data_IF_435057240064
#
_entry.id   IF_435057240064
#
_cell.length_a   1.000
_cell.length_b   1.000
_cell.length_c   1.000
_cell.angle_alpha   90.00
_cell.angle_beta   90.00
_cell.angle_gamma   90.00
#
_symmetry.space_group_name_H-M   'P 1'
#
loop_
_entity.id
_entity.type
_entity.pdbx_description
1 polymer ?
#
# COMPACT_ATOMS: atom_id res chain seq x y z
N UNK A 1 11.57 7.77 6.80
CA UNK A 1 11.05 6.65 8.19
C UNK A 1 9.53 6.10 6.77
N UNK A 2 9.50 7.17 6.26
CA UNK A 2 8.39 7.34 5.11
C UNK A 2 8.32 5.97 4.58
N UNK A 3 9.37 5.15 4.11
CA UNK A 3 9.17 3.38 4.14
C UNK A 3 8.54 2.43 4.98
N UNK A 4 8.56 2.65 6.39
CA UNK A 4 7.90 2.11 7.06
C UNK A 4 6.38 2.49 7.52
N UNK A 5 6.08 3.68 7.52
CA UNK A 5 4.55 3.69 7.39
C UNK A 5 3.91 3.04 6.23
N UNK A 6 4.27 3.31 4.81
CA UNK A 6 4.25 2.67 3.53
C UNK A 6 3.61 1.08 3.72
N UNK A 7 4.78 0.56 4.19
CA UNK A 7 4.40 -0.78 4.07
C UNK A 7 3.14 -1.09 5.30
N UNK A 8 3.17 -1.05 6.13
CA UNK A 8 1.76 -0.89 7.21
C UNK A 8 0.65 -0.30 6.41
N UNK A 9 0.59 0.83 5.77
CA UNK A 9 -0.34 1.42 5.25
C UNK A 9 -0.79 0.84 4.11
N UNK A 10 -0.42 -0.27 3.19
CA UNK A 10 -0.45 -1.25 2.09
C UNK A 10 -1.03 -2.18 2.63
N UNK A 11 -0.58 -2.73 4.02
CA UNK A 11 -0.82 -4.12 4.61
C UNK A 11 -2.27 -3.96 5.08
N UNK A 12 -2.64 -2.96 5.31
CA UNK A 12 -3.90 -2.47 6.06
C UNK A 12 -5.00 -2.42 4.55
N UNK A 13 -4.58 -2.33 3.49
CA UNK A 13 -5.31 -2.25 2.03
C UNK A 13 -5.67 -4.19 1.89
N UNK A 14 -4.90 -4.90 2.15
CA UNK A 14 -4.77 -6.37 2.15
C UNK A 14 -5.10 -7.49 2.77
N UNK A 15 -5.15 -7.04 4.37
CA UNK A 15 -5.08 -7.82 5.20
C UNK A 15 -5.96 -6.82 6.81
N UNK A 16 -7.06 -8.08 6.96
CA UNK A 16 -7.72 -7.54 8.19
C UNK A 16 -8.41 -9.00 8.07
N UNK A 17 -8.02 -9.37 9.49
CA UNK A 17 -8.57 -10.67 10.09
C UNK A 17 -9.50 -10.44 11.57
N UNK A 18 -9.81 -8.90 11.56
CA UNK A 18 -10.46 -8.92 12.66
C UNK A 18 -9.64 -8.71 13.65
N UNK A 19 -10.47 -8.15 14.89
CA UNK A 19 -9.69 -8.28 16.46
C UNK A 19 -9.60 -9.94 16.84
N UNK A 20 -8.61 -9.74 17.35
CA UNK A 20 -8.03 -11.29 17.78
C UNK A 20 -8.67 -11.23 18.86
N UNK A 21 -9.26 -12.76 19.75
CA UNK A 21 -10.02 -13.27 20.64
C UNK A 21 -8.78 -12.74 22.34
N UNK A 22 -9.00 -12.66 23.43
CA UNK A 22 -8.04 -12.94 24.03
C UNK A 22 -8.35 -14.31 24.94
N UNK A 23 -8.96 -14.24 24.40
CA UNK A 23 -9.46 -16.02 24.99
C UNK A 23 -7.85 -16.81 23.93
N UNK A 24 -7.95 -17.84 25.28
CA UNK A 24 -6.82 -19.19 25.03
C UNK A 24 -5.76 -18.30 23.95
N UNK A 25 -4.70 -17.77 24.81
CA UNK A 25 -3.34 -17.15 23.69
C UNK A 25 -2.29 -17.99 23.95
N UNK A 26 -1.51 -17.65 23.27
CA UNK A 26 -0.45 -18.77 23.19
C UNK A 26 0.57 -17.73 24.38
N UNK A 27 0.62 -18.43 25.25
CA UNK A 27 1.43 -18.19 26.72
C UNK A 27 3.39 -18.31 25.91
N UNK A 28 3.87 -17.11 25.96
CA UNK A 28 5.32 -17.00 25.65
C UNK A 28 6.16 -16.70 26.82
N UNK A 29 6.94 -17.76 27.26
CA UNK A 29 7.92 -17.17 28.45
C UNK A 29 8.56 -16.14 28.53
N UNK A 30 8.42 -15.55 29.16
CA UNK A 30 9.33 -14.26 29.27
C UNK A 30 10.62 -15.06 30.45
N UNK A 31 11.98 -14.77 29.67
CA UNK A 31 12.98 -14.38 30.33
C UNK A 31 13.30 -13.74 31.65
N UNK A 32 14.30 -14.15 33.00
CA UNK A 32 13.86 -13.05 33.83
C UNK A 32 14.92 -12.13 33.73
N UNK A 33 14.34 -10.93 34.06
CA UNK A 33 14.63 -9.33 34.14
C UNK A 33 14.45 -9.10 32.44
N UNK A 34 13.16 -9.64 32.15
CA UNK A 34 12.48 -9.24 30.59
C UNK A 34 11.99 -7.36 30.78
N UNK A 35 12.27 -6.65 29.89
CA UNK A 35 11.54 -5.44 30.37
C UNK A 35 10.22 -5.43 29.76
N UNK A 36 9.53 -6.73 29.45
CA UNK A 36 7.92 -6.39 29.71
C UNK A 36 7.15 -7.41 30.61
N UNK A 37 8.15 -7.56 31.72
CA UNK A 37 8.38 -8.14 33.03
C UNK A 37 8.22 -9.79 33.20
N UNK A 38 7.56 -10.51 33.88
CA UNK A 38 7.84 -11.51 34.81
C UNK A 38 6.52 -12.60 34.12
N UNK A 39 7.10 -13.99 33.71
CA UNK A 39 5.75 -14.79 33.73
C UNK A 39 6.25 -15.51 32.19
N UNK A 40 4.80 -14.50 31.30
CA UNK A 40 4.12 -14.78 30.10
C UNK A 40 4.03 -13.44 29.26
N UNK A 41 4.36 -13.60 27.83
CA UNK A 41 3.76 -12.46 27.25
C UNK A 41 2.48 -13.61 26.72
N UNK A 42 1.10 -12.83 26.54
CA UNK A 42 0.05 -13.22 26.21
C UNK A 42 0.03 -12.65 24.45
N UNK A 43 0.29 -13.98 23.62
CA UNK A 43 -0.02 -13.65 22.32
C UNK A 43 -1.44 -14.29 21.54
N UNK A 44 -2.14 -13.00 21.48
CA UNK A 44 -3.55 -13.52 20.92
C UNK A 44 -3.52 -14.04 19.29
N UNK A 45 -4.20 -15.42 19.83
CA UNK A 45 -4.42 -15.76 18.18
C UNK A 45 -5.63 -15.68 17.45
N UNK A 46 -4.92 -15.26 16.00
CA UNK A 46 -5.89 -15.26 14.72
C UNK A 46 -7.12 -16.07 14.59
N UNK A 47 -8.40 -15.20 14.91
CA UNK A 47 -9.29 -15.99 14.53
C UNK A 47 -9.81 -16.69 13.88
N UNK A 48 -9.83 -18.03 14.03
CA UNK A 48 -10.49 -19.44 13.28
C UNK A 48 -11.31 -19.04 12.00
N UNK A 49 -11.45 -19.44 10.95
CA UNK A 49 -12.41 -18.93 9.85
C UNK A 49 -13.48 -20.44 10.53
N UNK A 50 -14.96 -19.87 10.65
CA UNK A 50 -15.75 -20.36 11.69
C UNK A 50 -16.68 -21.04 10.28
N UNK A 51 -16.35 -20.98 8.80
CA UNK A 51 -16.77 -21.80 7.72
C UNK A 51 -16.40 -22.82 7.02
N UNK A 52 -15.44 -23.03 8.30
CA UNK A 52 -14.93 -24.86 8.20
C UNK A 52 -15.81 -25.65 8.28
N UNK A 53 -15.57 -27.02 7.52
CA UNK A 53 -16.65 -27.91 7.34
C UNK A 53 -15.79 -29.15 7.69
N UNK A 54 -16.82 -30.08 8.21
CA UNK A 54 -15.74 -31.38 8.65
C UNK A 54 -15.12 -31.98 7.33
N UNK A 55 -15.13 -31.68 5.93
CA UNK A 55 -14.33 -31.93 4.85
C UNK A 55 -12.57 -31.04 4.89
N UNK A 56 -12.52 -30.16 6.14
CA UNK A 56 -11.61 -29.58 5.87
C UNK A 56 -10.88 -30.16 7.66
N UNK A 57 -11.24 -31.72 7.98
CA UNK A 57 -10.98 -32.29 9.22
C UNK A 57 -9.27 -32.54 9.34
N UNK A 58 -8.10 -32.55 9.94
CA UNK A 58 -7.02 -32.71 9.39
C UNK A 58 -6.14 -31.69 8.25
N UNK A 59 -7.02 -30.56 7.98
CA UNK A 59 -5.93 -29.96 6.79
C UNK A 59 -6.01 -28.70 8.04
N UNK A 60 -5.13 -27.92 7.45
CA UNK A 60 -4.09 -26.85 8.22
C UNK A 60 -5.22 -25.73 8.33
N UNK A 61 -5.19 -25.26 9.57
CA UNK A 61 -5.85 -23.65 9.67
C UNK A 61 -6.19 -22.87 8.69
N UNK A 62 -7.34 -22.52 8.80
CA UNK A 62 -7.63 -21.10 7.51
C UNK A 62 -8.31 -20.13 8.52
N UNK A 63 -8.31 -19.15 8.53
CA UNK A 63 -8.15 -17.46 8.72
C UNK A 63 -9.08 -16.71 7.59
N UNK A 64 -9.96 -15.94 8.27
CA UNK A 64 -10.73 -15.14 7.95
C UNK A 64 -9.94 -14.37 7.37
N UNK A 65 -10.17 -13.29 6.12
CA UNK A 65 -9.90 -12.45 5.66
C UNK A 65 -10.85 -10.99 5.23
N UNK A 66 -11.29 -9.99 6.01
CA UNK A 66 -12.16 -9.08 5.95
C UNK A 66 -11.61 -8.44 4.43
N UNK A 67 -10.60 -8.19 4.28
CA UNK A 67 -10.11 -7.05 2.90
C UNK A 67 -10.15 -7.93 2.15
N UNK A 68 -9.89 -7.34 0.68
CA UNK A 68 -9.52 -8.28 -0.66
C UNK A 68 -8.21 -8.12 -0.54
N UNK A 69 -7.14 -9.12 -1.26
CA UNK A 69 -5.78 -9.09 -1.61
C UNK A 69 -5.91 -7.77 -2.83
N UNK A 70 -6.86 -7.29 -3.62
CA UNK A 70 -7.01 -6.26 -4.60
C UNK A 70 -6.71 -4.85 -4.56
N UNK A 71 -6.09 -4.26 -4.80
CA UNK A 71 -5.38 -2.97 -4.55
C UNK A 71 -6.68 -2.31 -4.69
N UNK A 72 -7.56 -2.14 -3.96
CA UNK A 72 -8.70 -1.63 -4.09
C UNK A 72 -9.10 -0.38 -2.76
N UNK A 73 -7.68 -0.10 -2.24
CA UNK A 73 -7.66 1.19 -1.01
C UNK A 73 -8.70 1.01 0.13
N UNK A 74 -9.05 -0.31 0.58
CA UNK A 74 -9.41 -0.80 1.60
C UNK A 74 -9.27 0.03 2.95
N UNK A 75 -8.23 0.38 3.17
CA UNK A 75 -7.71 0.97 4.13
C UNK A 75 -8.34 2.46 4.17
N UNK A 76 -8.37 2.93 2.79
CA UNK A 76 -8.88 4.22 2.72
C UNK A 76 -10.55 4.17 2.66
N UNK A 77 -11.49 3.04 1.97
CA UNK A 77 -12.11 3.53 1.57
C UNK A 77 -13.08 2.59 2.25
N UNK A 78 -12.56 1.67 3.07
CA UNK A 78 -13.59 0.21 4.20
C UNK A 78 -13.72 -0.75 2.80
N UNK A 79 -13.94 -1.79 3.77
CA UNK A 79 -14.53 -3.10 2.96
C UNK A 79 -15.83 -3.59 3.18
N UNK A 80 -16.67 -2.37 3.45
CA UNK A 80 -18.09 -2.50 3.52
C UNK A 80 -18.90 -1.70 3.17
N UNK A 81 -19.95 -1.67 3.00
CA UNK A 81 -20.96 -0.32 2.29
C UNK A 81 -21.08 1.02 4.01
N UNK A 82 -20.96 0.02 5.19
CA UNK A 82 -20.97 0.34 6.28
C UNK A 82 -19.78 1.92 6.75
N UNK A 83 -18.88 1.24 6.15
CA UNK A 83 -17.75 1.56 6.23
C UNK A 83 -17.35 3.02 5.60
N UNK A 84 -17.87 2.67 4.20
CA UNK A 84 -17.81 3.29 3.05
C UNK A 84 -18.30 4.31 3.04
N UNK A 85 -19.93 4.26 3.97
CA UNK A 85 -20.50 5.61 4.11
C UNK A 85 -20.00 6.49 4.98
N UNK A 86 -19.24 6.13 6.01
CA UNK A 86 -18.57 6.62 7.08
C UNK A 86 -17.55 8.35 6.29
N UNK A 87 -17.27 7.55 4.93
CA UNK A 87 -15.52 8.33 5.11
C UNK A 87 -16.17 8.68 3.57
N UNK A 88 -17.36 9.03 3.21
CA UNK A 88 -17.69 9.68 1.62
C UNK A 88 -18.53 10.80 2.64
N UNK A 89 -18.37 12.37 1.75
CA UNK A 89 -19.40 13.09 2.11
C UNK A 89 -20.30 13.75 1.12
N UNK A 90 -20.41 12.55 0.13
CA UNK A 90 -21.44 12.51 -0.56
C UNK A 90 -21.78 13.55 -1.67
N UNK A 91 -20.80 14.39 -1.66
CA UNK A 91 -20.95 15.66 -2.32
C UNK A 91 -19.45 15.97 -3.48
N UNK A 92 -19.79 15.87 -4.75
CA UNK A 92 -19.37 15.81 -5.75
C UNK A 92 -17.58 14.66 -5.60
N UNK A 93 -18.44 13.20 -5.22
CA UNK A 93 -17.70 12.33 -4.99
C UNK A 93 -16.68 12.28 -4.13
N UNK A 94 -16.58 12.99 -3.38
CA UNK A 94 -15.52 13.25 -2.29
C UNK A 94 -15.55 12.69 -1.00
N UNK A 95 -14.20 12.37 -0.30
CA UNK A 95 -14.21 12.03 0.75
C UNK A 95 -14.16 13.22 1.95
N UNK A 96 -14.78 12.84 3.21
CA UNK A 96 -14.71 13.47 4.51
C UNK A 96 -13.34 13.94 4.38
N UNK A 97 -13.15 15.30 5.13
CA UNK A 97 -11.88 16.20 5.56
C UNK A 97 -12.67 17.73 6.37
N UNK A 98 -11.71 17.47 7.33
CA UNK A 98 -11.73 18.88 8.04
C UNK A 98 -11.49 20.19 7.03
N UNK A 99 -11.83 21.72 7.33
CA UNK A 99 -11.45 22.44 7.02
C UNK A 99 -9.93 22.92 6.99
N UNK A 100 -9.29 22.23 8.05
CA UNK A 100 -8.12 22.47 8.06
C UNK A 100 -6.97 21.37 7.43
N UNK A 101 -8.01 20.87 6.69
CA UNK A 101 -7.13 19.38 5.86
C UNK A 101 -7.06 18.46 6.58
N UNK A 102 -7.31 18.15 7.81
CA UNK A 102 -7.18 16.70 8.94
C UNK A 102 -8.22 16.15 8.39
N UNK A 103 -8.12 14.57 9.00
CA UNK A 103 -9.75 13.96 9.12
C UNK A 103 -9.99 14.37 10.07
N UNK A 104 -11.36 13.92 9.76
CA UNK A 104 -12.36 13.66 10.99
C UNK A 104 -12.15 12.93 11.95
N UNK A 105 -12.31 13.04 12.96
CA UNK A 105 -12.30 11.90 14.03
C UNK A 105 -13.34 10.98 15.42
N UNK A 106 -13.23 10.01 15.32
CA UNK A 106 -14.02 9.54 16.07
C UNK A 106 -14.50 9.63 17.23
N UNK A 107 -15.64 10.17 17.83
CA UNK A 107 -16.33 10.92 18.99
C UNK A 107 -15.40 9.78 20.22
N UNK A 108 -15.91 8.35 20.01
CA UNK A 108 -15.42 7.48 21.16
C UNK A 108 -14.05 6.91 21.59
N UNK A 109 -12.98 7.75 20.54
CA UNK A 109 -11.53 7.18 20.82
C UNK A 109 -10.35 8.15 20.25
N UNK A 110 -10.92 9.16 19.02
CA UNK A 110 -9.78 10.17 18.62
C UNK A 110 -9.40 9.72 17.40
N UNK A 111 -9.48 8.73 16.92
CA UNK A 111 -9.07 7.90 15.68
C UNK A 111 -9.60 8.54 14.58
N UNK A 112 -9.01 8.90 13.33
CA UNK A 112 -9.59 8.82 12.30
C UNK A 112 -10.44 7.87 11.98
N UNK A 113 -11.43 9.03 11.03
CA UNK A 113 -12.81 8.16 10.50
C UNK A 113 -11.98 7.78 9.32
N UNK A 114 -11.54 6.75 9.27
CA UNK A 114 -10.94 5.99 7.82
C UNK A 114 -11.41 4.51 7.18
N UNK A 115 -11.11 4.16 6.46
CA UNK A 115 -11.64 2.75 6.11
C UNK A 115 -11.23 1.46 6.97
N UNK A 116 -9.72 1.44 7.33
CA UNK A 116 -9.44 0.93 8.50
C UNK A 116 -8.29 1.40 9.61
N UNK A 117 -8.36 1.61 10.91
CA UNK A 117 -8.12 2.74 11.61
C UNK A 117 -7.63 2.15 12.99
N UNK A 118 -7.00 0.17 12.80
CA UNK A 118 -6.31 -0.30 13.80
C UNK A 118 -4.80 0.10 13.74
N UNK A 119 -3.93 -0.35 14.69
CA UNK A 119 -2.50 0.10 14.85
C UNK A 119 -2.49 1.56 14.65
N UNK A 120 -3.30 2.51 15.01
CA UNK A 120 -2.53 3.83 14.20
C UNK A 120 -2.12 4.84 14.79
N UNK A 121 -0.91 5.60 14.51
CA UNK A 121 -0.05 6.15 14.91
C UNK A 121 0.13 7.14 13.41
N UNK A 122 0.77 8.18 14.29
CA UNK A 122 1.32 9.14 13.03
C UNK A 122 1.90 9.13 11.56
N UNK A 123 2.06 8.03 11.55
CA UNK A 123 2.73 7.59 10.05
C UNK A 123 1.71 7.37 9.51
N UNK A 124 0.98 6.28 9.84
CA UNK A 124 -0.48 5.84 8.99
C UNK A 124 -1.46 7.60 9.07
N UNK A 125 -1.54 7.98 9.50
CA UNK A 125 -2.53 9.36 9.79
C UNK A 125 -1.87 10.11 8.52
N UNK A 126 -0.03 10.50 8.62
CA UNK A 126 -0.05 11.31 7.31
C UNK A 126 -0.24 10.42 6.12
N UNK A 127 -0.03 9.30 6.10
CA UNK A 127 -0.28 8.97 4.38
C UNK A 127 -2.02 9.00 4.40
N UNK A 128 -2.72 8.40 5.40
CA UNK A 128 -4.11 8.59 5.05
C UNK A 128 -4.58 9.80 4.54
N UNK A 129 -3.99 11.04 5.27
CA UNK A 129 -4.57 12.40 4.98
C UNK A 129 -3.99 12.67 3.46
N UNK A 130 -2.76 12.27 3.12
CA UNK A 130 -2.31 12.71 2.02
C UNK A 130 -3.54 12.12 0.74
N UNK A 131 -3.48 10.64 1.01
CA UNK A 131 -4.22 10.00 -0.32
C UNK A 131 -5.95 10.31 0.01
N UNK A 132 -6.48 11.10 0.98
CA UNK A 132 -7.84 11.94 1.40
C UNK A 132 -7.87 12.70 0.30
N UNK A 133 -6.52 13.91 0.74
CA UNK A 133 -6.31 15.01 -0.51
C UNK A 133 -6.70 14.62 -1.89
N UNK A 134 -5.77 13.76 -2.41
CA UNK A 134 -5.39 13.51 -3.47
C UNK A 134 -6.74 12.59 -4.34
N UNK A 135 -7.68 11.84 -3.43
CA UNK A 135 -8.74 11.45 -4.02
C UNK A 135 -9.48 12.89 -4.19
N UNK A 136 -10.20 13.45 -3.27
CA UNK A 136 -10.38 14.47 -3.28
C UNK A 136 -10.18 15.67 -4.51
N UNK A 137 -8.59 15.81 -4.78
CA UNK A 137 -8.43 17.03 -5.83
C UNK A 137 -8.67 16.18 -7.32
N UNK A 138 -8.47 14.89 -7.13
CA UNK A 138 -8.74 13.71 -8.48
C UNK A 138 -10.21 14.19 -9.02
N UNK A 139 -11.20 13.93 -7.63
CA UNK A 139 -12.77 14.20 -8.15
C UNK A 139 -13.25 15.50 -8.68
N UNK A 140 -12.15 16.47 -7.66
CA UNK A 140 -12.89 18.27 -8.23
C UNK A 140 -12.33 18.10 -9.74
N UNK A 141 -11.15 17.32 -10.47
CA UNK A 141 -11.00 17.88 -11.66
C UNK A 141 -11.99 16.50 -12.60
N UNK A 142 -12.44 15.68 -12.05
CA UNK A 142 -13.33 14.81 -12.76
C UNK A 142 -14.43 15.80 -12.86
N UNK A 143 -14.61 16.42 -11.94
CA UNK A 143 -16.18 17.11 -12.00
C UNK A 143 -15.89 18.05 -12.65
N UNK A 144 -14.99 18.79 -13.03
CA UNK A 144 -14.69 20.01 -14.23
C UNK A 144 -14.62 19.62 -15.46
N UNK A 145 -14.16 18.28 -15.74
CA UNK A 145 -14.17 17.64 -17.01
C UNK A 145 -15.56 17.08 -17.09
N UNK A 146 -16.54 16.73 -16.43
CA UNK A 146 -17.74 16.34 -16.45
C UNK A 146 -18.64 16.57 -15.51
N UNK A 147 -18.85 17.74 -15.68
CA UNK A 147 -19.56 18.92 -15.05
C UNK A 147 -21.18 18.42 -14.30
N UNK A 148 -21.79 17.46 -15.17
CA UNK A 148 -23.20 16.69 -15.34
C UNK A 148 -22.87 15.02 -14.71
N UNK A 149 -21.69 14.57 -14.24
CA UNK A 149 -21.56 13.25 -13.75
C UNK A 149 -22.17 13.42 -12.40
N UNK A 150 -22.71 12.07 -11.68
CA UNK A 150 -23.42 12.26 -10.34
C UNK A 150 -21.64 12.20 -9.48
N UNK A 151 -22.37 11.92 -7.98
CA UNK A 151 -21.26 11.92 -7.25
C UNK A 151 -20.58 10.35 -7.12
N UNK A 152 -22.07 9.54 -7.23
CA UNK A 152 -21.68 8.41 -7.04
C UNK A 152 -20.60 7.78 -8.82
N UNK A 153 -20.51 8.12 -9.51
CA UNK A 153 -19.18 8.05 -10.57
C UNK A 153 -18.19 9.23 -10.65
N UNK A 154 -18.32 10.24 -9.90
CA UNK A 154 -17.12 10.97 -9.37
C UNK A 154 -16.55 9.78 -8.47
N UNK A 155 -17.17 9.44 -7.33
CA UNK A 155 -16.65 9.34 -6.22
C UNK A 155 -15.85 7.16 -6.89
N UNK A 156 -16.58 6.79 -7.74
CA UNK A 156 -16.21 5.30 -8.26
C UNK A 156 -14.41 5.41 -9.56
N UNK A 157 -14.81 6.32 -9.69
CA UNK A 157 -13.28 6.80 -10.72
C UNK A 157 -12.67 7.29 -10.21
N UNK A 158 -12.69 8.17 -9.15
CA UNK A 158 -11.69 8.86 -7.83
C UNK A 158 -10.89 7.97 -7.21
N UNK A 159 -11.91 7.06 -6.58
CA UNK A 159 -11.45 5.44 -6.22
C UNK A 159 -10.42 4.50 -6.87
N UNK A 160 -11.08 4.72 -7.59
CA UNK A 160 -10.43 3.78 -9.11
C UNK A 160 -8.70 4.44 -9.37
N UNK A 161 -8.70 5.67 -9.67
CA UNK A 161 -7.24 6.45 -9.73
C UNK A 161 -6.36 6.11 -9.01
N UNK A 162 -7.22 6.53 -7.41
CA UNK A 162 -6.15 6.50 -6.10
C UNK A 162 -5.66 5.43 -5.78
N UNK A 163 -6.27 3.95 -6.26
CA UNK A 163 -6.18 3.02 -6.08
C UNK A 163 -4.93 2.53 -6.67
N UNK A 164 -5.24 2.93 -8.23
CA UNK A 164 -3.73 2.54 -9.49
C UNK A 164 -2.96 3.36 -8.88
N UNK A 165 -2.97 4.61 -8.54
CA UNK A 165 -2.05 5.38 -8.01
C UNK A 165 -1.03 4.57 -6.86
N UNK A 166 -1.84 4.04 -6.16
CA UNK A 166 -1.06 3.56 -4.50
C UNK A 166 -0.33 2.24 -5.07
N UNK A 167 -0.76 1.65 -6.06
CA UNK A 167 -0.51 0.55 -6.67
C UNK A 167 1.18 0.71 -7.58
N UNK A 168 1.03 1.78 -8.40
CA UNK A 168 2.36 2.56 -8.66
C UNK A 168 3.24 2.84 -8.38
N UNK A 169 3.15 3.97 -7.18
CA UNK A 169 3.82 3.93 -6.17
C UNK A 169 4.78 2.73 -5.37
N UNK A 170 3.80 1.86 -5.00
CA UNK A 170 4.57 0.44 -4.31
C UNK A 170 5.42 -0.17 -5.14
N UNK A 171 4.96 -0.21 -6.46
CA UNK A 171 5.48 -0.91 -7.52
C UNK A 171 6.99 -0.63 -8.18
N UNK A 172 7.20 1.15 -8.55
CA UNK A 172 7.78 1.74 -8.69
C UNK A 172 8.72 2.91 -8.29
N UNK A 173 8.31 2.86 -7.06
CA UNK A 173 8.93 3.75 -5.92
C UNK A 173 9.54 2.60 -4.74
N UNK A 174 8.30 2.77 -4.21
CA UNK A 174 8.57 1.71 -2.69
C UNK A 174 9.45 0.61 -3.04
N UNK A 175 9.52 -0.30 -3.77
CA UNK A 175 9.89 -1.28 -4.53
C UNK A 175 11.68 -1.66 -4.27
N UNK A 176 11.51 -0.29 -5.48
CA UNK A 176 13.20 -0.05 -5.94
C UNK A 176 13.78 0.60 -4.77
N UNK A 177 13.03 1.27 -3.61
CA UNK A 177 13.79 2.12 -2.70
C UNK A 177 14.17 1.14 -1.46
N UNK A 178 13.18 -0.01 -1.61
CA UNK A 178 13.73 -1.24 -0.08
C UNK A 178 14.69 -2.13 -0.89
N UNK A 179 14.40 -1.84 -2.32
CA UNK A 179 15.46 -3.56 -2.70
C UNK A 179 15.97 -2.22 -3.81
N UNK A 180 16.92 -1.87 -3.14
CA UNK A 180 18.15 -0.62 -4.06
C UNK A 180 18.94 -1.75 -4.90
N UNK A 181 18.65 -2.06 -6.36
CA UNK A 181 18.88 -2.75 -7.49
C UNK A 181 18.89 -2.42 -8.74
N UNK A 182 19.61 -2.03 -9.78
CA UNK A 182 19.30 -1.71 -10.99
C UNK A 182 18.39 -2.12 -11.79
N UNK A 183 18.63 -3.79 -11.21
CA UNK A 183 17.77 -5.10 -12.23
C UNK A 183 15.88 -5.22 -11.78
N UNK A 184 16.22 -4.90 -10.05
CA UNK A 184 14.35 -4.57 -9.55
C UNK A 184 14.11 -3.31 -10.35
N UNK A 185 15.03 -1.86 -10.13
CA UNK A 185 13.91 -1.10 -10.75
C UNK A 185 14.11 -1.52 -12.06
N UNK A 186 14.48 -1.90 -13.02
CA UNK A 186 13.84 -2.36 -14.23
C UNK A 186 12.67 -3.14 -14.58
N UNK A 187 13.19 -4.64 -13.63
CA UNK A 187 12.13 -5.23 -13.43
C UNK A 187 10.62 -4.79 -12.71
N UNK A 188 10.15 -3.52 -12.06
CA UNK A 188 9.42 -2.94 -11.55
C UNK A 188 8.84 -1.97 -12.61
N UNK A 189 9.70 -1.14 -13.24
CA UNK A 189 8.95 -0.42 -14.70
C UNK A 189 8.33 -1.35 -15.67
N UNK A 190 9.23 -2.49 -16.07
CA UNK A 190 8.98 -3.57 -16.74
C UNK A 190 7.43 -3.74 -16.85
N UNK A 191 7.10 -4.05 -15.63
CA UNK A 191 5.75 -4.83 -15.06
C UNK A 191 4.71 -3.53 -15.16
N UNK A 192 4.65 -2.25 -15.19
CA UNK A 192 3.51 -1.38 -15.83
C UNK A 192 3.88 -1.49 -17.48
N UNK A 193 4.99 -1.16 -17.90
CA UNK A 193 5.42 -0.70 -18.95
C UNK A 193 5.74 -1.55 -20.12
N UNK A 194 5.96 -2.99 -20.20
CA UNK A 194 6.31 -4.44 -20.33
C UNK A 194 8.13 -3.85 -20.46
N UNK A 195 8.44 -5.25 -21.67
CA UNK A 195 10.11 -4.97 -21.18
C UNK A 195 10.67 -3.97 -23.06
N UNK A 196 9.66 -3.88 -23.68
CA UNK A 196 10.21 -2.91 -24.48
C UNK A 196 9.56 -1.31 -24.35
N UNK A 197 9.19 -1.02 -23.17
CA UNK A 197 8.90 0.05 -22.50
C UNK A 197 7.23 0.97 -23.22
N UNK A 198 6.87 2.21 -22.74
CA UNK A 198 5.64 2.33 -23.16
C UNK A 198 5.94 3.42 -24.25
N UNK A 199 5.43 3.23 -25.89
CA UNK A 199 5.27 3.83 -27.07
C UNK A 199 4.58 5.97 -26.84
N UNK A 200 4.80 6.16 -25.56
CA UNK A 200 4.73 7.50 -24.84
C UNK A 200 5.75 8.03 -24.60
N UNK A 201 6.94 7.00 -24.69
CA UNK A 201 8.19 7.59 -24.32
C UNK A 201 7.99 8.47 -22.58
N UNK A 202 7.13 7.52 -21.58
CA UNK A 202 7.30 7.61 -20.37
C UNK A 202 8.03 7.09 -19.28
N UNK A 203 8.63 6.26 -20.02
CA UNK A 203 9.25 5.18 -19.38
C UNK A 203 10.89 5.24 -19.18
N UNK A 204 11.58 5.81 -18.22
CA UNK A 204 12.65 6.42 -18.27
C UNK A 204 13.59 5.40 -18.87
N UNK A 205 13.45 3.79 -19.20
CA UNK A 205 14.50 2.79 -19.32
C UNK A 205 14.38 2.79 -20.86
N UNK A 206 13.42 3.29 -21.54
CA UNK A 206 12.56 2.85 -22.91
C UNK A 206 13.69 3.00 -23.75
N UNK A 207 14.40 4.12 -24.08
CA UNK A 207 15.19 3.85 -25.17
C UNK A 207 16.40 2.21 -24.82
N UNK A 208 17.12 2.14 -23.47
CA UNK A 208 17.97 1.18 -23.10
C UNK A 208 17.29 -0.04 -23.64
N UNK A 209 16.29 -0.35 -22.90
CA UNK A 209 15.04 -1.62 -23.28
C UNK A 209 14.96 -1.80 -24.63
N UNK A 210 14.83 -0.69 -25.47
CA UNK A 210 14.41 -0.71 -27.02
C UNK A 210 15.80 -1.03 -27.71
N UNK A 211 16.91 -0.69 -27.58
CA UNK A 211 18.23 -1.28 -28.07
C UNK A 211 18.60 -2.12 -27.49
N UNK A 212 18.48 -2.60 -25.85
CA UNK A 212 18.37 -4.17 -26.12
C UNK A 212 17.67 -5.30 -26.62
N UNK A 213 16.50 -4.46 -26.70
CA UNK A 213 15.48 -5.55 -27.83
C UNK A 213 15.67 -5.66 -28.86
N UNK A 214 15.91 -4.45 -29.87
CA UNK A 214 16.57 -4.30 -31.61
C UNK A 214 18.24 -5.47 -31.46
N UNK A 215 18.97 -5.36 -30.71
CA UNK A 215 19.89 -6.35 -30.55
C UNK A 215 19.85 -6.82 -30.38
N UNK A 216 18.67 -7.82 -29.15
CA UNK A 216 18.47 -9.52 -29.11
C UNK A 216 17.65 -9.73 -30.41
N UNK A 217 16.86 -9.15 -31.03
CA UNK A 217 16.29 -9.57 -32.48
C UNK A 217 16.77 -9.78 -33.42
N UNK A 218 17.92 -9.27 -33.70
CA UNK A 218 19.34 -9.41 -34.39
C UNK A 218 19.74 -10.88 -34.73
N UNK A 219 20.09 -11.62 -33.13
CA UNK A 219 20.82 -12.63 -33.28
C UNK A 219 19.63 -13.56 -32.97
N UNK A 220 18.47 -13.70 -32.83
CA UNK A 220 17.73 -14.89 -32.42
C UNK A 220 16.15 -15.31 -33.18
N UNK A 221 16.50 -15.85 -33.58
CA UNK A 221 15.27 -15.92 -34.72
C UNK A 221 14.02 -16.51 -33.56
N UNK A 222 14.12 -17.20 -32.77
CA UNK A 222 13.10 -17.43 -31.82
C UNK A 222 12.23 -15.86 -31.31
N UNK A 223 12.96 -14.98 -31.11
CA UNK A 223 13.09 -13.81 -30.19
C UNK A 223 11.80 -13.00 -31.60
N UNK A 224 12.72 -13.39 -32.65
CA UNK A 224 11.65 -12.45 -34.34
C UNK A 224 10.65 -13.46 -34.41
N UNK A 225 10.20 -14.31 -33.94
CA UNK A 225 8.92 -15.32 -34.30
C UNK A 225 8.16 -14.95 -33.24
N UNK A 226 8.50 -14.90 -31.93
CA UNK A 226 7.58 -14.65 -30.61
C UNK A 226 6.96 -12.50 -30.44
N UNK A 227 8.42 -11.94 -31.25
CA UNK A 227 7.86 -10.51 -30.93
C UNK A 227 7.30 -9.91 -32.23
N UNK A 228 7.47 -10.62 -33.90
CA UNK A 228 7.12 -9.90 -34.42
C UNK A 228 8.03 -9.25 -35.30
N UNK A 229 8.39 -9.33 -36.49
CA UNK A 229 9.43 -8.38 -37.48
C UNK A 229 9.04 -6.86 -37.52
N UNK A 230 7.28 -6.73 -37.32
CA UNK A 230 6.66 -5.45 -37.67
C UNK A 230 6.31 -4.67 -36.39
N UNK A 231 6.90 -3.28 -36.41
CA UNK A 231 6.55 -2.14 -35.63
C UNK A 231 5.34 -1.86 -35.02
N UNK A 232 4.74 -2.56 -35.27
CA UNK A 232 2.81 -2.55 -34.97
C UNK A 232 3.22 -3.42 -33.57
N UNK A 233 3.68 -4.26 -32.84
CA UNK A 233 4.11 -4.85 -31.83
C UNK A 233 2.67 -4.74 -30.75
N UNK A 234 2.38 -3.23 -30.83
CA UNK A 234 1.22 -2.80 -29.69
C UNK A 234 -0.13 -3.23 -30.79
N UNK A 235 -0.43 -3.23 -31.72
CA UNK A 235 -1.39 -3.38 -32.43
C UNK A 235 -2.10 -5.42 -32.89
N UNK A 236 -0.91 -6.11 -32.58
CA UNK A 236 -0.73 -7.84 -32.82
C UNK A 236 -0.46 -8.42 -31.23
N UNK A 237 -0.48 -7.56 -30.30
CA UNK A 237 -0.24 -8.04 -28.89
C UNK A 237 -2.26 -8.28 -28.38
N UNK A 238 -2.63 -9.26 -28.97
CA UNK A 238 -4.14 -8.83 -28.98
C UNK A 238 -4.82 -10.63 -27.79
N UNK A 239 -4.38 -11.10 -27.48
CA UNK A 239 -4.36 -12.43 -27.92
C UNK A 239 -3.52 -13.87 -27.28
N UNK A 240 -2.95 -13.45 -25.69
CA UNK A 240 -2.19 -14.38 -25.37
C UNK A 240 -1.67 -13.80 -24.65
N UNK A 241 -0.84 -14.83 -23.52
CA UNK A 241 0.02 -14.94 -22.37
C UNK A 241 1.31 -13.89 -22.18
N UNK A 242 1.66 -13.58 -23.89
CA UNK A 242 3.07 -12.76 -24.02
C UNK A 242 2.57 -11.17 -23.47
N UNK A 243 1.00 -10.64 -23.64
CA UNK A 243 0.70 -9.35 -23.70
C UNK A 243 1.58 -8.37 -22.85
N UNK A 244 1.25 -9.34 -21.53
CA UNK A 244 1.81 -8.69 -20.54
C UNK A 244 3.18 -7.79 -19.86
N UNK A 245 4.16 -9.48 -20.81
CA UNK A 245 5.76 -9.35 -20.66
C UNK A 245 5.98 -8.50 -21.64
N UNK A 246 5.37 -8.36 -22.67
CA UNK A 246 5.93 -7.16 -23.33
C UNK A 246 5.46 -5.82 -23.48
N UNK A 247 4.24 -5.76 -23.23
CA UNK A 247 3.41 -4.45 -22.86
C UNK A 247 3.23 -3.68 -22.00
N UNK A 248 3.20 -4.79 -20.78
CA UNK A 248 2.85 -4.08 -19.62
C UNK A 248 1.55 -4.03 -19.13
N UNK A 249 1.14 -3.86 -18.13
CA UNK A 249 0.21 -3.54 -17.68
C UNK A 249 -0.68 -2.45 -18.69
N UNK A 250 -0.09 -1.12 -18.78
CA UNK A 250 -0.62 -0.37 -19.31
C UNK A 250 -0.87 -0.50 -20.81
N UNK A 251 0.00 -1.74 -21.33
CA UNK A 251 -0.18 -1.82 -23.33
C UNK A 251 -1.00 -2.88 -23.06
N UNK A 252 -1.39 -3.52 -22.01
CA UNK A 252 -2.24 -4.78 -22.09
C UNK A 252 -3.26 -4.53 -22.31
N UNK A 253 -4.33 -4.98 -23.32
CA UNK A 253 -6.20 -4.62 -23.64
C UNK A 253 -6.71 -5.23 -22.87
N UNK A 254 -6.49 -6.15 -22.09
CA UNK A 254 -7.25 -7.28 -21.56
C UNK A 254 -6.69 -8.16 -20.24
N UNK A 255 -5.98 -7.56 -19.14
CA UNK A 255 -5.28 -8.18 -18.13
C UNK A 255 -6.45 -8.97 -17.05
N UNK A 256 -6.14 -10.35 -17.70
CA UNK A 256 -7.20 -11.20 -16.93
C UNK A 256 -6.59 -12.32 -15.62
N UNK A 257 -4.43 -12.28 -15.80
CA UNK A 257 -4.07 -12.37 -14.69
C UNK A 257 -4.44 -14.23 -15.25
N UNK A 258 -4.43 -14.84 -16.71
CA UNK A 258 -5.19 -15.84 -17.09
C UNK A 258 -6.26 -16.35 -15.96
N UNK A 259 -7.48 -15.80 -15.38
CA UNK A 259 -8.30 -15.96 -14.88
C UNK A 259 -7.70 -16.75 -13.30
N UNK A 260 -7.04 -16.63 -12.50
CA UNK A 260 -6.54 -17.28 -11.51
C UNK A 260 -6.53 -15.75 -10.28
N UNK A 261 -7.24 -16.06 -9.57
CA UNK A 261 -7.23 -15.27 -8.62
C UNK A 261 -6.45 -14.73 -7.59
N UNK A 262 -6.31 -13.17 -7.51
CA UNK A 262 -5.05 -12.32 -7.31
C UNK A 262 -5.54 -13.14 -5.20
N UNK A 263 -4.29 -13.55 -4.91
CA UNK A 263 -4.51 -13.98 -3.66
C UNK A 263 -2.90 -13.96 -3.06
N UNK A 264 -3.19 -13.50 -1.76
CA UNK A 264 -1.87 -13.65 -0.79
C UNK A 264 -2.20 -14.84 0.00
N UNK A 265 -0.71 -15.61 0.50
CA UNK A 265 -1.15 -16.99 1.28
C UNK A 265 -1.07 -15.59 2.86
N UNK A 266 -1.33 -16.52 3.98
CA UNK A 266 -1.33 -16.32 5.04
C UNK A 266 0.06 -16.64 5.82
N UNK A 267 1.22 -17.16 5.22
CA UNK A 267 2.28 -17.07 5.45
C UNK A 267 3.00 -15.25 4.96
N UNK A 268 2.27 -15.24 4.00
CA UNK A 268 2.30 -13.47 3.75
C UNK A 268 2.30 -12.49 4.54
N UNK A 269 1.35 -12.81 5.67
CA UNK A 269 1.25 -11.90 7.25
C UNK A 269 2.16 -11.83 8.01
N UNK A 270 3.25 -13.07 8.55
CA UNK A 270 4.48 -13.29 8.84
C UNK A 270 5.37 -13.00 8.38
N UNK A 271 5.90 -13.12 7.12
CA UNK A 271 6.79 -12.45 5.99
C UNK A 271 6.91 -11.55 5.90
N UNK A 272 6.13 -10.81 5.66
CA UNK A 272 5.66 -9.54 5.25
C UNK A 272 6.09 -8.49 6.54
N UNK A 273 6.36 -8.83 7.83
CA UNK A 273 6.75 -8.55 9.20
C UNK A 273 7.86 -7.59 9.28
N UNK A 274 8.16 -5.98 8.63
CA UNK A 274 8.73 -5.47 8.99
C UNK A 274 8.87 -4.51 10.16
N UNK A 275 8.66 -5.26 11.35
CA UNK A 275 9.02 -4.56 12.54
C UNK A 275 9.97 -3.61 12.99
N UNK A 276 11.08 -4.13 12.62
CA UNK A 276 12.01 -3.79 12.58
C UNK A 276 12.32 -2.10 11.83
N UNK A 277 11.77 -1.89 11.08
CA UNK A 277 12.12 -0.54 10.13
C UNK A 277 11.37 0.07 11.11
N UNK A 278 10.63 -0.09 12.32
CA UNK A 278 10.30 0.95 13.13
C UNK A 278 11.21 1.11 14.19
N UNK A 279 11.09 2.91 14.50
CA UNK A 279 12.00 2.81 15.39
C UNK A 279 11.24 3.52 16.55
N UNK A 280 12.00 3.39 17.96
CA UNK A 280 11.55 3.56 19.19
C UNK A 280 11.02 5.19 19.32
N UNK A 281 11.45 6.00 18.64
CA UNK A 281 11.09 7.12 18.71
C UNK A 281 10.73 8.01 17.72
N UNK A 282 10.17 9.31 16.71
CA UNK A 282 9.44 9.88 16.47
C UNK A 282 10.71 11.13 16.38
N UNK A 283 11.43 11.45 15.04
CA UNK A 283 12.35 12.73 15.41
C UNK A 283 11.56 13.65 14.71
N UNK A 284 11.28 14.53 15.03
CA UNK A 284 10.84 16.52 14.43
C UNK A 284 11.76 17.01 13.80
N UNK A 285 12.05 17.45 12.55
CA UNK A 285 13.10 18.27 12.31
C UNK A 285 12.61 19.74 11.87
N UNK A 286 12.62 21.09 11.72
CA UNK A 286 12.31 22.39 11.30
C UNK A 286 13.33 21.80 9.65
N UNK A 287 12.30 22.16 8.22
CA UNK A 287 12.17 22.28 7.25
C UNK A 287 13.45 22.99 6.87
N UNK A 288 14.10 21.88 6.05
CA UNK A 288 16.10 22.37 5.59
C UNK A 288 16.80 22.22 6.81
N UNK A 289 16.69 21.90 8.33
CA UNK A 289 17.78 21.71 8.94
C UNK A 289 17.70 19.83 9.68
N UNK A 290 18.42 19.54 9.80
CA UNK A 290 19.41 17.94 10.10
C UNK A 290 19.53 17.90 11.15
N UNK A 291 19.37 18.62 12.22
CA UNK A 291 19.07 18.66 14.24
C UNK A 291 17.92 18.32 14.08
N UNK A 292 17.33 17.23 15.03
CA UNK A 292 15.88 17.01 15.02
C UNK A 292 16.13 18.33 16.76
N UNK A 293 14.69 18.90 16.21
CA UNK A 293 13.93 20.32 17.67
C UNK A 293 12.87 19.39 18.75
N UNK A 294 12.55 18.10 18.40
CA UNK A 294 12.43 17.31 18.90
C UNK A 294 12.06 15.83 18.79
N UNK A 295 12.18 14.69 20.10
CA UNK A 295 11.87 13.95 19.42
C UNK A 295 10.35 12.78 20.24
N UNK A 296 10.09 12.52 19.86
CA UNK A 296 8.52 11.61 20.35
C UNK A 296 9.08 10.23 20.62
N UNK A 297 8.32 10.11 21.66
CA UNK A 297 8.06 8.26 21.88
C UNK A 297 7.83 7.70 20.68
N UNK A 298 7.69 6.76 20.47
CA UNK A 298 6.94 5.94 19.17
C UNK A 298 5.23 5.63 20.18
N UNK A 299 5.35 4.97 21.39
CA UNK A 299 3.97 4.99 21.73
C UNK A 299 3.08 6.37 22.28
N UNK A 300 3.71 7.32 22.10
CA UNK A 300 3.18 9.04 22.34
C UNK A 300 2.75 9.65 20.95
N UNK A 301 3.40 8.70 20.02
CA UNK A 301 2.51 9.19 18.15
C UNK A 301 1.55 8.25 18.22
N UNK A 302 0.84 7.26 18.84
CA UNK A 302 -0.34 6.81 18.46
C UNK A 302 -1.47 6.81 18.99
N UNK A 303 -2.55 6.34 18.46
CA UNK A 303 -3.93 6.02 18.39
C UNK A 303 -4.80 7.87 18.21
N UNK A 304 -5.32 8.20 19.40
CA UNK A 304 -5.83 9.70 19.19
C UNK A 304 -4.38 10.44 19.61
N UNK A 305 -3.51 10.50 19.88
CA UNK A 305 -2.12 11.05 20.20
C UNK A 305 -1.23 11.79 18.58
N UNK A 306 -1.78 10.82 17.49
CA UNK A 306 -1.39 11.18 16.51
C UNK A 306 -1.40 12.25 15.61
N UNK A 307 -3.42 12.74 16.05
CA UNK A 307 -3.79 13.99 15.05
C UNK A 307 -3.57 14.91 16.44
N UNK A 308 -3.19 14.91 17.25
CA UNK A 308 -2.77 15.77 18.32
C UNK A 308 -0.93 16.41 18.18
N UNK A 309 -0.48 15.52 16.91
CA UNK A 309 1.07 15.67 17.19
C UNK A 309 0.87 16.21 15.38
N UNK A 310 -0.03 16.08 14.55
CA UNK A 310 -0.33 16.67 13.27
C UNK A 310 -0.90 17.79 13.32
N UNK A 311 -1.63 18.42 14.45
CA UNK A 311 -2.10 19.22 14.40
C UNK A 311 -1.04 20.84 15.44
N UNK A 312 0.08 20.08 15.71
CA UNK A 312 1.05 21.02 16.24
C UNK A 312 2.02 20.82 15.47
N UNK A 313 2.56 20.07 14.50
CA UNK A 313 3.43 20.28 14.04
C UNK A 313 3.66 20.42 12.83
N UNK A 314 2.48 20.46 12.42
CA UNK A 314 2.37 20.91 11.05
C UNK A 314 2.46 19.46 9.91
N UNK A 315 1.54 18.96 8.95
CA UNK A 315 1.57 18.21 7.89
C UNK A 315 3.52 18.38 6.98
N UNK A 316 3.57 19.78 6.46
CA UNK A 316 4.68 19.51 5.78
C UNK A 316 6.25 19.38 6.45
N UNK A 317 5.88 19.88 8.02
CA UNK A 317 7.06 19.47 8.61
C UNK A 317 7.09 18.14 9.12
N UNK A 318 5.83 16.89 9.39
CA UNK A 318 6.18 15.93 9.74
C UNK A 318 6.41 14.69 8.12
N UNK A 319 6.13 15.49 6.93
CA UNK A 319 6.37 15.08 6.03
C UNK A 319 8.26 15.04 5.79
N UNK A 320 8.48 16.31 5.82
CA UNK A 320 10.00 16.64 5.58
C UNK A 320 10.68 15.36 6.74
N UNK A 321 10.41 15.76 7.65
CA UNK A 321 11.09 15.03 8.93
C UNK A 321 10.97 13.35 8.48
N UNK A 322 9.73 12.89 8.62
CA UNK A 322 9.70 11.66 7.93
C UNK A 322 10.77 11.38 6.83
N UNK A 323 10.76 12.46 5.49
CA UNK A 323 11.88 11.92 4.68
C UNK A 323 12.89 11.69 4.80
N UNK A 324 13.96 12.33 5.62
CA UNK A 324 15.35 12.51 6.00
C UNK A 324 15.25 11.92 7.42
N UNK A 325 14.70 11.41 7.97
CA UNK A 325 15.12 10.01 8.95
C UNK A 325 14.91 8.51 8.42
N UNK A 326 15.64 7.95 8.38
CA UNK A 326 15.89 6.81 7.92
C UNK A 326 15.40 5.70 8.72
N UNK A 327 15.07 4.89 8.32
CA UNK A 327 13.84 3.02 9.44
C UNK A 327 15.02 2.71 10.54
N UNK A 328 13.95 1.77 10.79
CA UNK A 328 15.62 0.97 11.96
C UNK A 328 15.93 -0.02 10.37
N UNK A 329 17.08 -0.80 10.98
CA UNK A 329 17.25 -1.75 10.21
C UNK A 329 17.26 -2.65 10.31
N UNK A 330 16.96 -3.85 9.43
CA UNK A 330 16.94 -5.67 9.38
C UNK A 330 17.82 -5.98 9.71
N UNK A 331 17.98 -7.01 10.62
CA UNK A 331 19.07 -7.59 11.26
C UNK A 331 19.18 -9.07 11.26
N UNK A 332 19.83 -9.58 11.58
CA UNK A 332 19.78 -11.06 12.17
C UNK A 332 18.88 -11.27 13.24
N UNK A 333 19.23 -10.64 13.99
CA UNK A 333 18.95 -10.35 15.56
C UNK A 333 18.21 -8.76 15.87
N UNK A 334 17.30 -8.48 15.04
CA UNK A 334 15.98 -7.94 15.15
C UNK A 334 14.63 -8.38 16.13
N UNK A 335 14.60 -7.70 17.15
CA UNK A 335 13.10 -8.31 18.02
C UNK A 335 12.28 -7.45 18.82
#
# INVERSE_FOLDING_TARGET
FIAASWIQFMVHDWVDHGPNPATNPIKVPLPSGDALGTGYLDVRRTKADWDRTAADAGKINTYRNHNTHWWDGSQLYGSSKTQNDKVRSFVDGKLKINANGTLPTELLNGKPVTGFNENWWVGLSMLHQIFTKEHNAIATRLKQAYPTASDQWLYDKSRLVTSALMAKIHTVEWTPAVIANPVTERAMYANWWGLIGNASGRDKYQAETRAWYEDLSKTDSFIKTILGTDSNLAGNVGSGTLDHAIAGLVGSANPNNYGVPYTLTEEFVSVYRMHPLMRDNVQVYDIGENTPVKTVSLPDTREGKAENMLNTETPSRMWYSFGITNPGALTLHNY
#
